data_IF_727682223378
#
_entry.id   IF_727682223378
#
_cell.length_a   1.000
_cell.length_b   1.000
_cell.length_c   1.000
_cell.angle_alpha   90.00
_cell.angle_beta   90.00
_cell.angle_gamma   90.00
#
_symmetry.space_group_name_H-M   'P 1'
#
loop_
_entity.id
_entity.type
_entity.pdbx_description
1 polymer ?
#
# COMPACT_ATOMS: atom_id res chain seq x y z
N UNK A 1 -5.03 -9.07 -65.39
CA UNK A 1 -5.27 -8.18 -64.69
C UNK A 1 -5.64 -9.15 -63.89
N UNK A 2 -4.33 -8.42 -62.71
CA UNK A 2 -4.22 -9.08 -61.04
C UNK A 2 -5.05 -7.89 -60.49
N UNK A 3 -6.09 -8.33 -59.64
CA UNK A 3 -6.64 -7.65 -58.84
C UNK A 3 -5.93 -7.63 -57.45
N UNK A 4 -5.23 -6.29 -57.36
CA UNK A 4 -4.81 -7.03 -56.01
C UNK A 4 -6.20 -6.97 -54.61
N UNK A 5 -6.45 -7.82 -53.99
CA UNK A 5 -7.00 -7.88 -52.42
C UNK A 5 -5.76 -7.28 -51.80
N UNK A 6 -6.04 -6.10 -51.22
CA UNK A 6 -5.72 -6.22 -50.04
C UNK A 6 -6.02 -6.47 -49.18
N UNK A 7 -5.50 -7.53 -48.19
CA UNK A 7 -6.23 -7.94 -46.94
C UNK A 7 -5.81 -7.37 -45.54
N UNK A 8 -6.83 -6.78 -45.57
CA UNK A 8 -6.79 -6.13 -43.84
C UNK A 8 -7.25 -7.07 -43.11
N UNK A 9 -5.86 -7.81 -42.75
CA UNK A 9 -6.68 -8.61 -41.31
C UNK A 9 -6.32 -7.41 -40.54
N UNK A 10 -7.53 -7.07 -39.91
CA UNK A 10 -7.48 -6.84 -38.06
C UNK A 10 -6.85 -7.18 -37.42
N UNK A 11 -5.77 -7.06 -37.02
CA UNK A 11 -5.44 -7.97 -35.58
C UNK A 11 -5.96 -6.87 -34.46
N UNK A 12 -6.40 -7.76 -34.00
CA UNK A 12 -7.08 -7.47 -33.09
C UNK A 12 -6.50 -7.28 -31.61
N UNK A 13 -6.00 -6.04 -30.98
CA UNK A 13 -5.08 -6.22 -29.90
C UNK A 13 -6.41 -6.49 -28.90
N UNK A 14 -6.60 -7.47 -28.66
CA UNK A 14 -7.37 -8.00 -27.29
C UNK A 14 -5.94 -7.84 -26.09
N UNK A 15 -6.55 -6.54 -25.39
CA UNK A 15 -5.94 -6.09 -24.29
C UNK A 15 -6.58 -7.32 -23.41
N UNK A 16 -5.14 -8.01 -22.99
CA UNK A 16 -5.34 -9.31 -21.90
C UNK A 16 -4.90 -8.52 -20.31
N UNK A 17 -6.57 -8.14 -19.49
CA UNK A 17 -6.46 -7.50 -18.68
C UNK A 17 -5.71 -8.72 -17.87
N UNK A 18 -4.65 -8.74 -16.66
CA UNK A 18 -4.26 -9.90 -16.39
C UNK A 18 -4.83 -9.58 -14.43
N UNK A 19 -5.32 -10.82 -13.49
CA UNK A 19 -5.97 -10.49 -11.96
C UNK A 19 -4.30 -10.35 -11.94
N UNK A 20 -3.99 -9.47 -10.58
CA UNK A 20 -3.39 -9.31 -9.57
C UNK A 20 -3.47 -9.13 -8.71
N UNK A 21 -3.03 -10.03 -7.58
CA UNK A 21 -3.68 -10.26 -6.02
C UNK A 21 -1.98 -10.15 -5.00
N UNK A 22 -2.14 -8.83 -4.09
CA UNK A 22 -1.33 -8.63 -3.22
C UNK A 22 -2.40 -9.17 -1.89
N UNK A 23 -0.98 -9.74 -0.81
CA UNK A 23 -1.18 -10.21 0.20
C UNK A 23 0.08 -9.49 1.06
N UNK A 24 0.36 -8.54 2.45
CA UNK A 24 0.91 -8.12 2.76
C UNK A 24 0.98 -7.89 4.08
N UNK A 25 1.76 -8.99 4.56
CA UNK A 25 1.57 -9.03 6.01
C UNK A 25 2.93 -8.50 7.07
N UNK A 26 2.58 -7.75 7.83
CA UNK A 26 3.63 -7.03 8.68
C UNK A 26 3.44 -6.63 9.43
N UNK A 27 4.29 -6.05 10.75
CA UNK A 27 4.55 -5.37 11.60
C UNK A 27 4.87 -3.59 11.49
N UNK A 28 4.04 -3.18 12.24
CA UNK A 28 4.31 -1.31 12.48
C UNK A 28 5.06 -1.37 13.72
N UNK A 29 6.27 -0.62 14.01
CA UNK A 29 6.87 -0.14 15.18
C UNK A 29 7.16 1.24 14.83
N UNK A 30 7.24 1.98 16.31
CA UNK A 30 7.50 2.96 16.36
C UNK A 30 8.90 3.18 17.34
N UNK A 31 10.27 3.51 16.57
CA UNK A 31 11.52 3.94 16.85
C UNK A 31 11.72 5.01 17.43
N UNK A 32 11.96 5.57 18.55
CA UNK A 32 12.63 7.23 18.78
C UNK A 32 14.01 6.90 19.71
N UNK A 33 14.82 7.33 19.16
CA UNK A 33 15.93 7.76 19.36
C UNK A 33 16.16 8.82 21.09
N UNK A 34 16.33 8.61 21.84
CA UNK A 34 15.60 9.68 23.25
C UNK A 34 17.67 9.98 23.35
N UNK A 35 17.44 11.28 23.29
CA UNK A 35 19.36 12.13 23.74
C UNK A 35 19.72 11.49 25.04
N UNK A 36 20.85 10.73 24.41
CA UNK A 36 21.88 9.74 26.01
C UNK A 36 21.08 8.64 26.89
N UNK A 37 19.87 8.08 26.31
CA UNK A 37 19.08 7.09 27.39
C UNK A 37 19.14 5.83 26.17
N UNK A 38 19.12 6.09 24.50
CA UNK A 38 19.11 5.09 23.43
C UNK A 38 18.12 5.23 22.59
N UNK A 39 18.14 3.89 21.89
CA UNK A 39 16.68 3.73 21.10
C UNK A 39 15.97 3.15 21.64
N UNK A 40 14.53 3.64 21.46
CA UNK A 40 13.39 2.95 22.75
C UNK A 40 12.79 2.27 21.10
N UNK A 41 11.86 1.35 21.17
CA UNK A 41 10.88 0.96 20.28
C UNK A 41 9.42 0.06 20.80
N UNK A 42 8.61 0.66 20.11
CA UNK A 42 7.44 0.44 20.67
C UNK A 42 6.22 -0.68 18.95
N UNK A 43 5.61 -1.22 19.60
CA UNK A 43 4.86 -2.21 18.44
C UNK A 43 3.60 -1.23 18.80
N UNK A 44 3.15 -0.91 17.62
CA UNK A 44 2.00 -0.24 17.55
C UNK A 44 0.80 -0.62 17.42
N UNK A 45 -0.54 -0.81 18.22
CA UNK A 45 -1.71 -1.49 18.03
C UNK A 45 -2.45 -0.20 17.73
N UNK A 46 -3.66 -0.33 16.97
CA UNK A 46 -4.22 0.09 16.49
C UNK A 46 -4.08 1.30 15.45
N UNK A 47 -2.86 1.15 14.71
CA UNK A 47 -2.74 1.59 13.60
C UNK A 47 -3.49 1.12 12.60
N UNK A 48 -3.64 2.03 11.37
CA UNK A 48 -4.31 1.86 10.57
C UNK A 48 -3.88 1.72 9.30
N UNK A 49 -3.93 0.72 8.35
CA UNK A 49 -3.50 0.25 7.46
C UNK A 49 -3.97 0.36 5.80
N UNK A 50 -3.92 1.26 5.22
CA UNK A 50 -4.53 1.43 4.01
C UNK A 50 -3.41 0.87 2.61
N UNK A 51 -4.22 -0.15 1.81
CA UNK A 51 -3.65 -0.64 0.44
C UNK A 51 -3.83 0.29 -0.69
N UNK A 52 -2.78 1.01 -1.18
CA UNK A 52 -3.54 1.76 -2.20
C UNK A 52 -2.60 1.40 -3.26
N UNK A 53 -2.93 1.74 -4.57
CA UNK A 53 -2.59 1.41 -6.25
C UNK A 53 -2.87 2.80 -6.61
N UNK A 54 -1.47 2.76 -7.80
CA UNK A 54 -0.97 3.99 -8.04
C UNK A 54 -1.21 3.71 -9.99
N UNK A 55 -1.76 4.07 -10.64
CA UNK A 55 -1.65 4.04 -12.29
C UNK A 55 -1.51 4.82 -12.72
N UNK A 56 -1.14 4.72 -14.17
CA UNK A 56 -1.60 5.51 -15.58
C UNK A 56 -1.90 4.82 -16.56
N UNK A 57 -2.95 5.58 -16.81
CA UNK A 57 -3.53 6.75 -16.80
C UNK A 57 -4.32 7.08 -16.37
N UNK A 58 -4.83 6.12 -15.20
CA UNK A 58 -6.30 5.92 -14.46
C UNK A 58 -5.90 6.45 -12.80
N UNK A 59 -6.09 8.12 -12.45
CA UNK A 59 -5.92 8.34 -10.78
C UNK A 59 -6.06 7.18 -10.19
N UNK A 60 -5.62 6.97 -8.80
CA UNK A 60 -5.99 6.06 -7.06
C UNK A 60 -7.25 5.87 -7.44
N UNK A 61 -7.60 4.49 -8.17
CA UNK A 61 -9.17 4.52 -8.02
C UNK A 61 -9.37 3.03 -6.96
N UNK A 62 -8.85 2.74 -6.48
CA UNK A 62 -8.56 1.32 -5.32
C UNK A 62 -7.63 1.81 -4.60
N UNK A 63 -8.42 1.08 -3.29
CA UNK A 63 -8.13 1.08 -1.86
C UNK A 63 -8.84 0.35 -1.32
N UNK A 64 -8.16 -1.28 -0.97
CA UNK A 64 -8.04 -2.13 -0.38
C UNK A 64 -7.67 -2.02 1.41
N UNK A 65 -8.74 -1.92 2.23
CA UNK A 65 -8.75 -1.67 3.27
C UNK A 65 -9.67 -0.58 4.09
N UNK A 66 -9.48 -0.47 5.56
CA UNK A 66 -8.65 -0.20 6.52
C UNK A 66 -7.80 -1.86 7.51
N UNK A 67 -7.36 -2.31 7.53
CA UNK A 67 -6.70 -3.19 8.31
C UNK A 67 -6.02 -2.60 9.77
N UNK A 68 -6.85 -2.62 10.63
CA UNK A 68 -6.01 -2.36 11.62
C UNK A 68 -4.98 -3.38 12.92
N UNK A 69 -3.69 -2.75 13.18
CA UNK A 69 -2.74 -3.90 13.81
C UNK A 69 -3.18 -3.99 15.50
N UNK A 70 -2.45 -5.41 15.71
CA UNK A 70 -3.04 -5.96 16.68
C UNK A 70 -2.25 -5.63 17.84
N UNK A 71 -2.53 -6.44 18.96
CA UNK A 71 -1.34 -5.82 20.48
C UNK A 71 0.16 -5.86 19.88
N UNK A 72 0.42 -6.69 18.85
CA UNK A 72 2.26 -6.49 19.00
C UNK A 72 1.95 -6.17 17.57
N UNK A 73 1.46 -5.43 16.66
CA UNK A 73 1.86 -4.30 15.74
C UNK A 73 1.47 -5.15 13.99
N UNK A 74 1.30 -6.14 14.75
CA UNK A 74 0.70 -7.31 13.08
C UNK A 74 -0.32 -6.80 12.14
N UNK A 75 -0.46 -6.66 11.09
CA UNK A 75 -1.53 -6.40 9.83
C UNK A 75 -1.08 -7.23 8.92
N UNK A 76 -2.58 -7.36 8.44
CA UNK A 76 -2.90 -8.38 7.31
C UNK A 76 -3.45 -7.47 5.78
N UNK A 77 -3.17 -6.99 4.94
CA UNK A 77 -3.72 -6.37 4.03
C UNK A 77 -4.04 -7.43 2.91
N UNK A 78 -5.11 -6.93 1.85
CA UNK A 78 -5.08 -8.08 0.58
C UNK A 78 -5.40 -7.18 -0.42
N UNK A 79 -5.54 -6.92 -1.36
CA UNK A 79 -5.39 -6.42 -2.55
C UNK A 79 -5.44 -7.07 -3.49
N UNK A 80 -6.43 -6.54 -4.55
CA UNK A 80 -6.96 -7.42 -5.97
C UNK A 80 -6.94 -6.28 -7.02
N UNK A 81 -6.08 -6.28 -8.38
CA UNK A 81 -6.72 -5.53 -9.42
C UNK A 81 -6.55 -6.30 -11.05
N UNK A 82 -7.45 -5.66 -11.86
CA UNK A 82 -7.58 -5.90 -13.24
C UNK A 82 -6.72 -5.41 -14.07
N UNK A 83 -4.93 -5.16 -14.10
CA UNK A 83 -4.57 -3.86 -14.84
C UNK A 83 -4.18 -4.31 -16.06
N UNK A 84 -3.84 -3.48 -17.08
CA UNK A 84 -3.76 -3.58 -18.40
C UNK A 84 -2.28 -2.90 -18.67
N UNK A 85 -1.89 -2.14 -17.24
CA UNK A 85 -0.57 -1.29 -17.20
C UNK A 85 0.49 -1.40 -16.14
N UNK A 86 1.32 -0.62 -15.66
CA UNK A 86 1.73 -0.55 -14.70
C UNK A 86 0.91 -0.29 -13.32
N UNK A 87 1.31 -1.09 -12.70
CA UNK A 87 0.99 -0.93 -11.12
C UNK A 87 1.61 -0.61 -9.81
N UNK A 88 1.40 0.65 -9.47
CA UNK A 88 3.06 0.98 -7.70
C UNK A 88 1.88 0.97 -6.52
N UNK A 89 1.77 0.10 -6.38
CA UNK A 89 1.23 -0.03 -5.16
C UNK A 89 2.16 0.48 -3.56
N UNK A 90 1.32 1.07 -2.89
CA UNK A 90 1.79 1.39 -1.81
C UNK A 90 0.96 1.44 -0.37
N UNK A 91 1.81 1.52 0.62
CA UNK A 91 1.07 0.93 2.27
C UNK A 91 0.94 2.62 2.72
N UNK A 92 -0.34 2.81 2.93
CA UNK A 92 -0.49 4.26 3.91
C UNK A 92 -0.60 3.95 5.56
N UNK A 93 0.11 4.47 6.23
CA UNK A 93 0.16 4.05 7.53
C UNK A 93 -0.26 4.91 8.58
N UNK A 94 -1.59 5.48 9.06
CA UNK A 94 -2.14 6.45 10.08
C UNK A 94 -1.96 5.67 10.91
N UNK A 95 -1.22 6.64 12.31
CA UNK A 95 -1.21 6.20 13.54
C UNK A 95 -1.43 7.60 14.57
N UNK A 96 -1.60 7.28 15.72
CA UNK A 96 -1.35 8.36 16.48
C UNK A 96 -0.26 8.44 17.61
N UNK A 97 0.61 8.40 16.87
CA UNK A 97 2.09 7.90 17.89
C UNK A 97 1.97 9.39 18.71
N UNK A 98 1.99 9.42 19.77
CA UNK A 98 2.28 9.68 20.63
C UNK A 98 3.84 10.53 20.99
N UNK A 99 4.22 11.66 20.46
CA UNK A 99 5.73 11.65 20.41
C UNK A 99 6.04 12.57 22.17
N UNK A 100 6.49 11.91 23.05
CA UNK A 100 6.30 12.33 24.54
C UNK A 100 7.45 13.59 24.14
N UNK A 101 6.53 14.66 24.36
CA UNK A 101 7.58 16.52 23.88
C UNK A 101 7.93 16.43 25.34
N UNK A 102 9.23 16.40 25.42
CA UNK A 102 10.40 16.58 26.72
C UNK A 102 9.98 17.76 27.68
N UNK A 103 8.66 18.51 27.13
CA UNK A 103 7.96 19.24 28.52
C UNK A 103 6.47 18.46 29.05
N UNK A 104 6.49 17.36 29.15
CA UNK A 104 5.50 16.45 29.83
C UNK A 104 6.24 16.06 31.13
N UNK A 105 6.21 16.63 32.41
CA UNK A 105 6.89 16.01 33.38
C UNK A 105 6.41 14.08 33.64
N UNK A 106 7.58 13.24 33.82
CA UNK A 106 6.88 11.72 33.76
C UNK A 106 6.56 11.51 35.25
N UNK A 107 4.80 12.13 35.26
CA UNK A 107 4.10 11.98 36.74
C UNK A 107 4.29 12.64 37.01
N UNK A 108 2.87 13.37 38.43
CA UNK A 108 2.71 13.59 39.88
C UNK A 108 2.89 12.24 40.60
#
# INVERSE_FOLDING_TARGET
MLKSALLLILVSFFKFASPIEWKIDGVVECKENIHGLGEFSFLLQEATVNFWERDWPDPDDHKDGPALTDSFGHFHVEGHEFETFSVEPYLEIDHQCYTPTSKQPLLN
#
